data_IF_113450962561
#
_entry.id   IF_113450962561
#
_cell.length_a   1.000
_cell.length_b   1.000
_cell.length_c   1.000
_cell.angle_alpha   90.00
_cell.angle_beta   90.00
_cell.angle_gamma   90.00
#
_symmetry.space_group_name_H-M   'P 1'
#
loop_
_entity.id
_entity.type
_entity.pdbx_description
1 polymer ?
#
# COMPACT_ATOMS: atom_id res chain seq x y z
N UNK A 1 13.37 18.49 12.39
CA UNK A 1 12.71 17.31 12.49
C UNK A 1 13.30 16.04 13.25
N UNK A 2 12.30 15.98 14.35
CA UNK A 2 12.90 15.11 15.74
C UNK A 2 13.29 13.85 15.07
N UNK A 3 13.89 12.33 16.06
CA UNK A 3 14.48 12.25 15.26
C UNK A 3 13.23 10.53 15.48
N UNK A 4 12.02 11.14 16.30
CA UNK A 4 10.33 10.65 16.12
C UNK A 4 9.81 10.98 15.13
N UNK A 5 10.05 12.07 14.67
CA UNK A 5 9.47 12.39 13.40
C UNK A 5 9.71 11.68 12.16
N UNK A 6 10.89 11.35 12.11
CA UNK A 6 11.93 10.57 11.14
C UNK A 6 11.70 8.88 10.86
N UNK A 7 11.49 8.41 12.05
CA UNK A 7 11.05 7.44 12.35
C UNK A 7 9.61 6.75 11.59
N UNK A 8 8.63 8.10 12.83
CA UNK A 8 7.20 8.06 12.15
C UNK A 8 7.16 8.26 10.76
N UNK A 9 8.13 8.73 9.82
CA UNK A 9 7.79 8.86 8.36
C UNK A 9 7.79 7.37 7.72
N UNK A 10 9.58 7.35 7.99
CA UNK A 10 9.51 6.09 7.61
C UNK A 10 8.71 4.73 7.63
N UNK A 11 7.82 4.70 9.21
CA UNK A 11 6.90 3.71 9.06
C UNK A 11 6.16 3.94 8.20
N UNK A 12 5.06 5.00 8.27
CA UNK A 12 4.06 5.41 7.70
C UNK A 12 4.70 4.73 6.14
N UNK A 13 5.85 4.98 5.41
CA UNK A 13 5.92 4.55 3.85
C UNK A 13 6.06 3.18 3.87
N UNK A 14 6.27 2.60 5.08
CA UNK A 14 6.71 1.14 5.05
C UNK A 14 5.39 0.49 4.86
N UNK A 15 4.06 1.06 5.54
CA UNK A 15 3.08 -0.02 5.51
C UNK A 15 2.19 0.87 4.59
N UNK A 16 2.68 2.05 3.58
CA UNK A 16 2.25 2.15 2.34
C UNK A 16 2.52 1.18 1.14
N UNK A 17 3.72 0.74 1.19
CA UNK A 17 4.93 0.08 0.06
C UNK A 17 4.35 -1.29 0.27
N UNK A 18 4.04 -1.60 1.52
CA UNK A 18 3.38 -3.23 2.17
C UNK A 18 2.08 -3.76 1.52
N UNK A 19 1.70 -2.49 1.39
CA UNK A 19 -0.55 -2.41 0.99
C UNK A 19 -0.08 -2.51 -0.16
N UNK A 20 0.38 -1.67 -0.87
CA UNK A 20 0.37 -1.19 -2.55
C UNK A 20 1.37 -3.57 -3.17
N UNK A 21 2.01 -3.27 -2.18
CA UNK A 21 2.53 -5.02 -2.98
C UNK A 21 1.27 -5.94 -2.89
N UNK A 22 1.18 -6.44 -1.64
CA UNK A 22 -0.07 -7.32 -1.43
C UNK A 22 -1.33 -7.21 -2.52
N UNK A 23 -2.22 -6.10 -2.36
CA UNK A 23 -3.04 -5.68 -3.63
C UNK A 23 -2.61 -6.36 -4.57
N UNK A 24 -1.30 -5.83 -5.36
CA UNK A 24 -0.94 -6.20 -6.29
C UNK A 24 -0.70 -7.74 -6.53
N UNK A 25 -0.16 -8.40 -5.61
CA UNK A 25 -0.18 -10.08 -5.77
C UNK A 25 -1.87 -10.35 -5.88
N UNK A 26 -2.57 -10.19 -4.92
CA UNK A 26 -4.11 -10.66 -4.74
C UNK A 26 -4.64 -10.12 -6.36
N UNK A 27 -4.27 -8.98 -6.82
CA UNK A 27 -4.92 -9.09 -7.97
C UNK A 27 -4.39 -9.62 -9.68
N UNK A 28 -3.22 -10.24 -9.69
CA UNK A 28 -2.71 -10.92 -10.40
C UNK A 28 -2.94 -12.04 -10.00
N UNK A 29 -2.70 -13.09 -9.03
CA UNK A 29 -3.86 -14.11 -8.57
C UNK A 29 -4.86 -14.45 -9.09
N UNK A 30 -6.28 -13.22 -9.10
CA UNK A 30 -7.16 -13.18 -9.24
C UNK A 30 -7.32 -13.19 -11.16
N UNK A 31 -6.03 -12.17 -11.38
CA UNK A 31 -6.28 -12.37 -12.88
C UNK A 31 -6.23 -13.81 -13.91
N UNK A 32 -4.95 -14.34 -13.18
CA UNK A 32 -4.51 -15.46 -13.85
C UNK A 32 -5.42 -16.68 -13.52
N UNK A 33 -6.28 -16.89 -12.20
CA UNK A 33 -7.29 -17.81 -11.89
C UNK A 33 -8.40 -17.68 -12.28
N UNK A 34 -8.75 -16.54 -12.45
CA UNK A 34 -10.24 -15.84 -12.35
C UNK A 34 -10.81 -15.85 -10.84
N UNK A 35 -11.75 -15.04 -10.35
CA UNK A 35 -12.62 -15.03 -9.20
C UNK A 35 -13.05 -16.35 -8.95
N UNK A 36 -13.68 -16.89 -9.70
CA UNK A 36 -14.56 -18.23 -8.82
C UNK A 36 -13.75 -19.29 -8.24
N UNK A 37 -12.70 -19.72 -9.54
CA UNK A 37 -11.40 -20.64 -9.37
C UNK A 37 -10.32 -19.81 -7.78
N UNK A 38 -10.12 -18.80 -8.23
CA UNK A 38 -9.29 -18.37 -7.15
C UNK A 38 -9.96 -18.42 -5.75
N UNK A 39 -11.41 -18.53 -5.17
CA UNK A 39 -12.31 -18.53 -3.86
C UNK A 39 -12.11 -20.21 -3.66
N UNK A 40 -12.21 -21.21 -5.11
CA UNK A 40 -12.50 -22.12 -4.94
C UNK A 40 -10.78 -22.84 -4.06
N UNK A 41 -10.10 -22.38 -4.85
CA UNK A 41 -8.54 -23.19 -4.56
C UNK A 41 -7.80 -22.81 -3.38
N UNK A 42 -8.02 -21.23 -3.53
CA UNK A 42 -7.47 -20.28 -2.75
C UNK A 42 -8.09 -19.45 -1.53
N UNK A 43 -8.66 -20.59 -0.90
CA UNK A 43 -9.96 -20.01 0.36
C UNK A 43 -9.34 -19.30 0.97
N UNK A 44 -7.67 -19.62 1.89
CA UNK A 44 -6.88 -19.45 2.93
C UNK A 44 -5.90 -18.19 2.36
N UNK A 45 -5.99 -17.65 1.43
CA UNK A 45 -5.46 -16.48 0.39
C UNK A 45 -6.34 -15.42 0.61
N UNK A 46 -7.97 -16.45 0.04
CA UNK A 46 -8.42 -14.73 -0.25
C UNK A 46 -8.98 -14.18 1.03
N UNK A 47 -8.57 -15.15 2.32
CA UNK A 47 -9.00 -14.27 3.89
C UNK A 47 -7.89 -13.52 4.05
N UNK A 48 -6.38 -14.09 4.08
CA UNK A 48 -5.25 -13.59 4.73
C UNK A 48 -5.06 -12.46 3.48
N UNK A 49 -5.12 -12.13 2.76
CA UNK A 49 -4.57 -11.00 1.33
C UNK A 49 -5.26 -10.07 2.22
N UNK A 50 -7.10 -9.88 2.26
CA UNK A 50 -7.58 -8.55 2.87
C UNK A 50 -7.70 -8.63 4.43
N UNK A 51 -6.78 -9.15 4.81
CA UNK A 51 -6.95 -9.36 6.29
C UNK A 51 -5.92 -8.43 6.44
N UNK A 52 -4.46 -8.79 5.96
CA UNK A 52 -3.03 -8.43 5.58
C UNK A 52 -3.12 -6.59 5.34
N UNK A 53 -3.57 -6.61 4.24
CA UNK A 53 -3.67 -5.14 3.59
C UNK A 53 -4.43 -4.61 4.48
N UNK A 54 -5.65 -5.00 5.01
CA UNK A 54 -6.38 -4.17 6.19
C UNK A 54 -5.56 -4.01 7.38
N UNK A 55 -4.52 -4.81 7.64
CA UNK A 55 -3.78 -4.42 9.07
C UNK A 55 -2.75 -3.26 8.44
N UNK A 56 -2.17 -3.31 7.17
CA UNK A 56 -1.29 -2.50 6.79
C UNK A 56 -2.10 -0.96 6.84
N UNK A 57 -3.11 -0.97 6.08
CA UNK A 57 -4.07 0.63 6.29
C UNK A 57 -4.11 0.49 7.79
N UNK A 58 -4.57 -0.03 8.69
CA UNK A 58 -4.55 0.51 9.98
C UNK A 58 -3.61 1.14 10.46
N UNK A 59 -2.34 -0.17 10.66
CA UNK A 59 -1.15 1.01 10.86
C UNK A 59 -0.89 1.70 10.26
N UNK A 60 -1.14 2.23 9.04
CA UNK A 60 -0.47 3.41 8.24
C UNK A 60 -1.56 4.39 9.03
N UNK A 61 -2.45 4.57 9.25
CA UNK A 61 -3.79 5.20 9.91
C UNK A 61 -3.36 5.63 11.45
N UNK A 62 -2.90 4.63 11.88
CA UNK A 62 -1.91 4.86 13.46
C UNK A 62 -1.18 5.57 13.76
N UNK A 63 -0.05 5.75 12.32
CA UNK A 63 1.08 6.31 12.52
C UNK A 63 0.93 7.87 11.99
N UNK A 64 0.08 7.61 10.93
CA UNK A 64 -0.31 9.31 10.28
C UNK A 64 -0.46 10.00 11.37
N UNK A 65 -1.42 9.64 12.71
CA UNK A 65 -1.58 10.15 13.61
C UNK A 65 -0.68 10.92 14.43
N UNK A 66 0.69 10.37 14.83
CA UNK A 66 2.15 11.51 15.40
C UNK A 66 2.79 11.94 14.20
N UNK A 67 2.04 11.78 13.30
CA UNK A 67 3.44 12.86 12.45
C UNK A 67 2.85 14.18 12.26
N UNK A 68 3.73 15.20 11.59
CA UNK A 68 3.48 16.42 11.60
C UNK A 68 2.59 17.43 11.42
N UNK A 69 1.69 16.65 10.50
CA UNK A 69 0.12 16.99 10.03
C UNK A 69 -0.54 15.83 9.83
N UNK A 70 -1.33 15.43 10.58
CA UNK A 70 -1.77 14.20 10.40
C UNK A 70 -2.66 13.77 9.11
N UNK A 71 -3.54 15.21 9.50
CA UNK A 71 -4.80 14.93 8.70
C UNK A 71 -4.72 14.90 7.05
N UNK A 72 -3.53 15.57 6.76
CA UNK A 72 -2.61 15.41 5.11
C UNK A 72 -2.07 14.29 5.07
N UNK A 73 -1.63 13.13 6.02
CA UNK A 73 -0.57 12.34 6.21
C UNK A 73 -1.49 10.92 5.70
N UNK A 74 -2.83 10.86 6.41
CA UNK A 74 -3.65 10.19 6.72
C UNK A 74 -4.42 10.33 5.36
N UNK A 75 -4.66 11.60 4.63
CA UNK A 75 -5.40 11.41 3.43
C UNK A 75 -4.37 11.00 2.19
N UNK A 76 -3.13 11.17 2.88
CA UNK A 76 -2.02 10.55 1.36
C UNK A 76 -2.17 9.23 1.86
N UNK A 77 -1.88 8.10 2.67
CA UNK A 77 -1.91 6.79 2.84
C UNK A 77 -3.52 6.39 2.06
N UNK A 78 -4.85 7.19 2.02
CA UNK A 78 -5.82 6.66 2.14
C UNK A 78 -5.45 6.67 -0.06
N UNK A 79 -5.29 7.86 -0.11
CA UNK A 79 -4.80 8.22 -1.57
C UNK A 79 -4.04 7.12 -2.34
N UNK A 80 -3.01 7.00 -1.96
CA UNK A 80 -1.65 5.83 -1.84
C UNK A 80 -2.44 4.47 -1.97
N UNK A 81 -2.86 4.45 -1.60
CA UNK A 81 -4.13 2.81 -1.28
C UNK A 81 -4.85 2.55 -2.42
N UNK A 82 -6.00 3.74 -2.52
CA UNK A 82 -7.04 3.62 -3.32
C UNK A 82 -6.32 3.59 -4.76
N UNK A 83 -5.52 4.26 -5.42
CA UNK A 83 -5.16 4.44 -6.59
C UNK A 83 -3.58 3.07 -6.89
N UNK A 84 -3.30 2.71 -5.86
CA UNK A 84 -2.35 1.45 -5.77
C UNK A 84 -3.60 0.02 -5.85
N UNK A 85 -4.67 0.06 -5.39
CA UNK A 85 -5.71 -0.52 -5.69
C UNK A 85 -6.47 -0.59 -6.99
N UNK A 86 -6.41 0.98 -7.35
CA UNK A 86 -7.22 0.79 -8.86
C UNK A 86 -6.40 0.83 -10.19
N UNK A 87 -4.87 0.49 -9.92
CA UNK A 87 -3.82 0.39 -10.74
C UNK A 87 -4.02 -1.24 -10.79
N UNK A 88 -3.48 -1.91 -9.73
CA UNK A 88 -3.74 -3.23 -9.55
C UNK A 88 -4.78 -4.16 -10.23
N UNK A 89 -5.77 -3.75 -10.09
CA UNK A 89 -7.64 -4.15 -10.48
C UNK A 89 -7.49 -3.54 -11.85
N UNK A 90 -6.97 -2.58 -12.48
CA UNK A 90 -6.98 -2.22 -13.65
C UNK A 90 -6.35 -2.54 -14.84
N UNK A 91 -5.08 -3.00 -14.31
CA UNK A 91 -4.73 -3.38 -15.24
C UNK A 91 -3.37 -5.08 -14.73
N UNK A 92 -4.30 -5.66 -14.31
CA UNK A 92 -3.45 -7.03 -13.68
C UNK A 92 -2.76 -7.50 -14.49
N UNK A 93 -1.33 -7.19 -14.83
CA UNK A 93 -0.01 -8.05 -15.88
C UNK A 93 0.81 -8.11 -14.60
N UNK A 94 1.77 -9.20 -15.14
CA UNK A 94 3.06 -9.19 -14.52
C UNK A 94 3.80 -8.44 -14.67
N UNK A 95 3.93 -7.75 -15.84
CA UNK A 95 4.32 -6.16 -16.15
C UNK A 95 4.20 -4.81 -14.80
N UNK A 96 2.76 -4.48 -14.99
CA UNK A 96 1.68 -3.92 -14.09
C UNK A 96 2.80 -3.96 -12.42
N UNK A 97 2.58 -5.52 -12.28
CA UNK A 97 2.82 -5.97 -10.55
C UNK A 97 4.68 -5.26 -10.98
N UNK A 98 5.46 -5.88 -11.49
CA UNK A 98 7.01 -5.08 -11.44
C UNK A 98 7.00 -3.74 -11.38
N UNK A 99 6.34 -3.01 -12.51
CA UNK A 99 5.79 -1.51 -12.49
C UNK A 99 5.52 -1.06 -11.03
N UNK A 100 4.62 -1.51 -10.43
CA UNK A 100 4.67 -1.00 -9.11
C UNK A 100 4.81 -1.41 -7.73
N UNK A 101 5.65 -2.44 -7.81
CA UNK A 101 6.57 -3.08 -6.81
C UNK A 101 7.88 -1.99 -7.13
N UNK A 102 8.63 -1.69 -8.31
CA UNK A 102 9.63 -0.66 -8.49
C UNK A 102 9.00 0.63 -8.39
N UNK A 103 7.58 0.91 -8.04
CA UNK A 103 7.14 2.44 -7.86
C UNK A 103 6.81 2.35 -6.24
N UNK A 104 6.41 1.16 -5.52
CA UNK A 104 6.03 1.47 -4.28
C UNK A 104 8.18 1.02 -3.88
N UNK A 105 8.94 0.49 -4.32
CA UNK A 105 10.27 0.66 -3.70
C UNK A 105 10.99 2.54 -4.07
N UNK A 106 10.44 2.83 -4.95
CA UNK A 106 11.13 4.21 -5.32
C UNK A 106 10.15 5.25 -4.02
N UNK A 107 9.06 5.14 -4.62
CA UNK A 107 8.03 5.59 -3.49
C UNK A 107 8.61 6.01 -2.01
N UNK A 108 9.38 4.50 -1.26
CA UNK A 108 9.49 4.31 0.10
C UNK A 108 10.79 5.08 0.04
N UNK A 109 11.90 4.88 -0.72
CA UNK A 109 13.31 5.28 -0.91
C UNK A 109 13.57 7.08 -1.42
N UNK A 110 12.22 7.40 -1.84
CA UNK A 110 12.48 8.58 -2.44
C UNK A 110 12.27 9.95 -1.40
N UNK A 111 13.64 10.68 -1.61
CA UNK A 111 13.79 12.00 -0.62
C UNK A 111 12.08 12.73 -0.36
N UNK A 112 11.30 13.05 0.48
CA UNK A 112 10.64 14.33 0.12
C UNK A 112 10.92 15.31 1.21
N UNK A 113 11.42 16.62 0.49
CA UNK A 113 11.62 18.16 0.95
C UNK A 113 10.24 17.80 1.64
N UNK A 114 10.60 18.31 3.92
CA UNK A 114 9.28 19.02 4.29
C UNK A 114 9.35 20.17 4.95
N UNK A 115 8.92 20.63 4.57
CA UNK A 115 8.42 22.28 4.97
C UNK A 115 7.46 23.05 4.05
N UNK A 116 6.94 22.04 3.08
CA UNK A 116 5.84 22.70 2.09
C UNK A 116 4.74 22.28 2.99
N UNK A 117 4.05 23.08 3.10
CA UNK A 117 2.37 22.79 3.42
C UNK A 117 1.88 22.66 2.31
N UNK A 118 1.27 21.85 2.06
CA UNK A 118 0.15 21.48 0.59
C UNK A 118 -1.11 21.63 1.44
#
# INVERSE_FOLDING_TARGET
MTLEEKVNKWNLRFFESLWAIQVNLLAADINDLGLDQFLEDYKGSAISYPVLAGSYFLMAMIVARVAPNPKVRRLTAAGVMVASTALAFLFPSAWMFAALVIFALAYYLWPRKEGVSI
#
